data_IF_842515774284
#
_entry.id   IF_842515774284
#
_cell.length_a   1.000
_cell.length_b   1.000
_cell.length_c   1.000
_cell.angle_alpha   90.00
_cell.angle_beta   90.00
_cell.angle_gamma   90.00
#
_symmetry.space_group_name_H-M   'P 1'
#
loop_
_entity.id
_entity.type
_entity.pdbx_description
1 polymer ?
#
# COMPACT_ATOMS: atom_id res chain seq x y z
N UNK A 1 2.26 -1.95 -57.42
CA UNK A 1 3.04 -0.45 -57.17
C UNK A 1 3.63 -0.67 -55.77
N UNK A 2 5.33 -1.03 -56.19
CA UNK A 2 6.05 -1.29 -55.09
C UNK A 2 6.37 0.11 -54.74
N UNK A 3 6.51 0.24 -53.03
CA UNK A 3 6.73 1.25 -52.48
C UNK A 3 8.14 0.88 -51.70
N UNK A 4 9.19 1.42 -52.10
CA UNK A 4 10.86 1.52 -51.47
C UNK A 4 10.43 2.05 -50.29
N UNK A 5 10.50 1.65 -48.94
CA UNK A 5 10.58 2.60 -47.97
C UNK A 5 12.38 2.29 -47.79
N UNK A 6 12.87 4.13 -47.60
CA UNK A 6 14.36 4.34 -47.64
C UNK A 6 14.23 4.44 -46.26
N UNK A 7 15.22 3.50 -45.29
CA UNK A 7 15.61 4.03 -44.29
C UNK A 7 16.87 4.82 -44.17
N UNK A 8 16.81 5.70 -43.17
CA UNK A 8 17.78 6.81 -43.30
C UNK A 8 18.72 6.40 -42.09
N UNK A 9 20.14 6.36 -41.53
CA UNK A 9 21.01 6.27 -40.37
C UNK A 9 21.17 7.21 -39.58
N UNK A 10 20.24 7.42 -38.66
CA UNK A 10 20.52 8.33 -37.89
C UNK A 10 21.65 8.38 -36.86
N UNK A 11 22.90 9.25 -36.84
CA UNK A 11 24.04 9.12 -36.58
C UNK A 11 23.99 9.31 -34.85
N UNK A 12 25.53 8.88 -34.47
CA UNK A 12 26.02 9.31 -33.33
C UNK A 12 26.00 10.32 -33.49
N UNK A 13 25.82 11.23 -32.51
CA UNK A 13 26.73 12.32 -31.69
C UNK A 13 27.20 11.75 -30.78
N UNK A 14 28.69 11.66 -29.94
CA UNK A 14 29.52 12.14 -28.84
C UNK A 14 29.16 13.41 -29.09
N UNK A 15 29.37 14.54 -27.47
CA UNK A 15 29.67 15.25 -27.44
C UNK A 15 29.52 15.14 -25.41
N UNK A 16 30.87 15.68 -25.16
CA UNK A 16 31.32 16.16 -24.00
C UNK A 16 30.80 15.44 -22.82
N UNK A 17 31.78 15.00 -21.68
CA UNK A 17 31.57 15.17 -20.19
C UNK A 17 31.96 16.82 -20.02
N UNK A 18 30.99 16.95 -19.15
CA UNK A 18 31.62 18.34 -18.43
C UNK A 18 31.65 17.97 -17.12
N UNK A 19 32.66 17.71 -16.36
CA UNK A 19 32.77 17.86 -14.92
C UNK A 19 32.55 19.10 -14.30
N UNK A 20 31.56 19.17 -13.73
CA UNK A 20 31.70 20.57 -13.22
C UNK A 20 31.37 20.38 -11.53
N UNK A 21 32.07 20.01 -11.06
CA UNK A 21 32.68 20.38 -9.36
C UNK A 21 31.77 21.89 -8.71
N UNK A 22 30.37 21.15 -8.43
CA UNK A 22 29.96 22.54 -7.37
C UNK A 22 30.33 22.07 -6.02
N UNK A 23 31.39 22.66 -5.73
CA UNK A 23 32.15 23.18 -4.41
C UNK A 23 30.80 23.66 -3.55
N UNK A 24 30.67 23.96 -2.17
CA UNK A 24 29.97 23.74 -1.61
C UNK A 24 29.45 25.21 -0.79
N UNK A 25 28.05 25.11 -0.80
CA UNK A 25 27.91 26.00 0.39
C UNK A 25 27.10 25.78 1.53
N UNK A 26 27.96 25.85 2.17
CA UNK A 26 27.30 25.83 3.91
C UNK A 26 26.46 26.72 4.25
N UNK A 27 25.58 26.17 4.09
CA UNK A 27 24.57 27.49 4.95
C UNK A 27 24.63 27.71 6.49
N UNK A 28 25.07 28.54 7.36
CA UNK A 28 25.53 28.49 8.70
C UNK A 28 24.59 28.39 9.32
N UNK A 29 23.74 27.50 10.16
CA UNK A 29 23.13 27.30 11.14
C UNK A 29 23.33 28.24 12.61
N UNK A 30 22.47 29.44 11.92
CA UNK A 30 22.15 30.46 13.46
C UNK A 30 21.19 29.45 14.17
N UNK A 31 22.14 29.69 15.61
CA UNK A 31 21.33 28.57 16.85
C UNK A 31 20.81 30.28 17.47
N UNK A 32 19.40 30.60 16.86
CA UNK A 32 18.74 31.14 18.26
C UNK A 32 18.55 30.42 19.52
N UNK A 33 19.61 31.04 20.71
CA UNK A 33 19.31 30.89 21.85
C UNK A 33 18.54 31.47 22.46
N UNK A 34 16.81 31.13 22.97
CA UNK A 34 16.10 32.07 23.19
C UNK A 34 15.09 31.00 24.48
N UNK A 35 15.14 31.38 25.96
CA UNK A 35 14.79 31.61 26.59
C UNK A 35 14.15 30.69 27.75
N UNK A 36 14.55 30.72 29.05
CA UNK A 36 13.67 29.74 30.03
C UNK A 36 12.16 30.59 30.60
N UNK A 37 11.29 30.23 30.49
CA UNK A 37 10.56 30.50 31.74
C UNK A 37 9.73 29.05 32.30
N UNK A 38 10.19 28.38 33.23
CA UNK A 38 9.72 28.91 34.72
C UNK A 38 8.07 29.40 34.75
N UNK A 39 7.39 28.49 35.42
CA UNK A 39 6.08 28.53 36.08
C UNK A 39 6.01 27.39 36.76
N UNK A 40 5.97 27.32 37.54
CA UNK A 40 5.29 26.89 39.20
C UNK A 40 4.26 25.82 38.33
N UNK A 41 4.19 24.62 39.42
CA UNK A 41 3.18 23.81 40.27
C UNK A 41 1.59 24.27 39.83
N UNK A 42 0.87 23.07 39.76
CA UNK A 42 0.02 22.80 40.22
C UNK A 42 -0.23 21.60 40.70
N UNK A 43 -0.64 21.29 41.70
CA UNK A 43 -1.06 19.83 42.19
C UNK A 43 -2.58 19.91 42.23
N UNK A 44 -2.96 19.60 40.92
CA UNK A 44 -4.77 19.70 41.29
C UNK A 44 -5.11 17.92 41.64
N UNK A 45 -5.80 17.69 42.83
CA UNK A 45 -6.53 16.70 43.91
C UNK A 45 -7.29 16.94 43.34
N UNK A 46 -8.33 15.91 43.06
CA UNK A 46 -9.78 16.06 42.55
C UNK A 46 -10.71 14.69 41.86
N UNK A 47 -10.95 13.57 42.38
CA UNK A 47 -12.32 12.91 42.21
C UNK A 47 -12.30 11.85 41.74
N UNK A 48 -12.34 10.90 42.65
CA UNK A 48 -12.79 9.88 42.27
C UNK A 48 -14.29 9.49 41.87
N UNK A 49 -14.72 8.88 40.21
CA UNK A 49 -15.89 8.94 40.05
C UNK A 49 -15.94 7.47 39.78
N UNK A 50 -16.22 6.41 40.94
CA UNK A 50 -17.18 4.96 41.16
C UNK A 50 -18.44 4.91 39.89
N UNK A 51 -18.56 5.07 38.74
CA UNK A 51 -19.27 4.73 37.72
C UNK A 51 -19.94 3.12 37.47
N UNK A 52 -20.66 2.76 38.38
CA UNK A 52 -21.28 1.89 38.80
C UNK A 52 -22.24 1.68 37.16
N UNK A 53 -22.08 1.33 36.48
CA UNK A 53 -23.13 1.04 35.04
C UNK A 53 -23.53 -0.13 35.01
N UNK A 54 -25.14 -0.60 35.20
CA UNK A 54 -25.59 -1.88 35.56
C UNK A 54 -25.91 -1.99 34.30
N UNK A 55 -25.60 -3.07 33.89
CA UNK A 55 -26.63 -4.81 33.61
C UNK A 55 -27.35 -4.12 31.68
N UNK A 56 -26.69 -4.89 31.11
CA UNK A 56 -27.21 -5.01 29.59
C UNK A 56 -27.03 -6.36 29.01
N UNK A 57 -27.62 -7.56 29.54
CA UNK A 57 -28.06 -8.87 28.88
C UNK A 57 -29.26 -8.74 27.73
N UNK A 58 -28.39 -8.48 26.85
CA UNK A 58 -29.20 -8.47 25.01
C UNK A 58 -28.99 -9.78 24.50
N UNK A 59 -29.93 -10.66 24.95
CA UNK A 59 -30.51 -11.73 24.45
C UNK A 59 -30.85 -11.36 23.13
N UNK A 60 -30.20 -11.72 22.22
CA UNK A 60 -30.96 -11.04 20.63
C UNK A 60 -30.60 -12.29 19.91
N UNK A 61 -31.43 -13.35 20.03
CA UNK A 61 -31.93 -14.31 19.08
C UNK A 61 -32.23 -13.64 17.74
N UNK A 62 -32.03 -14.10 17.01
CA UNK A 62 -32.85 -13.85 15.50
C UNK A 62 -32.19 -13.81 14.44
N UNK A 63 -31.85 -15.45 13.81
CA UNK A 63 -31.20 -15.85 12.59
C UNK A 63 -31.53 -14.50 11.09
N UNK A 64 -30.70 -14.81 10.69
CA UNK A 64 -30.34 -15.62 8.76
C UNK A 64 -30.82 -14.03 7.58
N UNK A 65 -30.27 -14.26 6.91
CA UNK A 65 -30.48 -13.91 5.52
C UNK A 65 -29.11 -13.15 4.67
N UNK A 66 -28.46 -14.01 4.36
CA UNK A 66 -28.42 -14.60 2.97
C UNK A 66 -27.73 -13.87 1.51
N UNK A 67 -26.70 -14.08 1.30
CA UNK A 67 -26.06 -13.62 0.11
C UNK A 67 -25.39 -12.89 0.08
N UNK A 68 -23.58 -12.63 -0.51
CA UNK A 68 -23.12 -13.98 -1.60
C UNK A 68 -22.19 -14.36 -0.61
N UNK A 69 -22.03 -15.60 -0.65
CA UNK A 69 -20.23 -16.35 -0.49
C UNK A 69 -20.07 -16.68 -1.77
N UNK A 70 -19.43 -15.62 -2.59
CA UNK A 70 -18.70 -16.03 -3.99
C UNK A 70 -18.52 -17.83 -3.89
N UNK A 71 -18.83 -18.64 -4.43
CA UNK A 71 -18.60 -19.92 -5.08
C UNK A 71 -16.83 -20.03 -5.71
N UNK A 72 -15.75 -19.68 -4.16
CA UNK A 72 -14.54 -20.23 -5.00
C UNK A 72 -14.17 -21.67 -4.75
N UNK A 73 -15.36 -22.71 -5.05
CA UNK A 73 -14.37 -23.96 -4.79
C UNK A 73 -12.77 -24.01 -5.94
N UNK A 74 -12.08 -24.22 -4.59
CA UNK A 74 -10.90 -25.26 -5.00
C UNK A 74 -10.43 -26.10 -4.20
N UNK A 75 -10.48 -27.44 -4.16
CA UNK A 75 -9.83 -28.81 -3.84
C UNK A 75 -8.52 -28.97 -3.21
N UNK A 76 -8.02 -28.51 -2.33
CA UNK A 76 -7.16 -29.55 -1.53
C UNK A 76 -5.80 -30.04 -2.64
N UNK A 77 -5.33 -28.91 -1.98
CA UNK A 77 -3.74 -29.37 -1.79
C UNK A 77 -3.23 -28.86 -0.23
N UNK A 78 -2.44 -29.70 0.63
CA UNK A 78 -2.43 -29.29 1.68
C UNK A 78 -1.24 -28.94 2.44
N UNK A 79 -1.53 -27.28 1.36
CA UNK A 79 -0.30 -26.64 1.74
C UNK A 79 -1.32 -25.10 2.55
N UNK A 80 -0.92 -24.76 3.60
CA UNK A 80 -1.02 -23.94 4.37
C UNK A 80 -1.55 -22.51 4.13
N UNK A 81 -1.63 -22.50 2.50
CA UNK A 81 -1.92 -20.97 2.08
C UNK A 81 -2.94 -20.16 2.23
N UNK A 82 -2.86 -18.83 2.43
CA UNK A 82 -4.19 -17.93 3.01
C UNK A 82 -5.10 -17.65 1.48
N UNK A 83 -6.16 -17.54 2.22
CA UNK A 83 -7.24 -17.32 1.04
C UNK A 83 -7.99 -15.86 1.19
N UNK A 84 -6.87 -15.35 -0.18
CA UNK A 84 -7.37 -13.59 0.15
C UNK A 84 -8.44 -13.80 -0.88
N UNK A 85 -9.08 -14.70 -1.11
CA UNK A 85 -10.51 -14.55 -2.40
C UNK A 85 -9.97 -13.86 -3.68
N UNK A 86 -9.33 -14.34 -4.04
CA UNK A 86 -8.82 -14.33 -5.35
C UNK A 86 -9.59 -14.85 -6.64
N UNK A 87 -10.07 -13.31 -7.35
CA UNK A 87 -11.40 -14.16 -8.43
C UNK A 87 -10.09 -14.24 -9.49
N UNK A 88 -10.54 -15.76 -10.17
CA UNK A 88 -9.83 -16.35 -11.11
C UNK A 88 -10.34 -16.23 -12.41
N UNK A 89 -10.97 -15.31 -12.67
CA UNK A 89 -11.66 -15.10 -13.90
C UNK A 89 -11.51 -13.63 -14.26
N UNK A 90 -10.58 -12.85 -12.96
CA UNK A 90 -9.63 -11.57 -13.52
C UNK A 90 -8.54 -11.52 -14.74
N UNK A 91 -8.93 -11.02 -15.57
CA UNK A 91 -7.69 -11.29 -16.25
C UNK A 91 -6.46 -9.70 -15.64
N UNK A 92 -5.46 -10.12 -15.29
CA UNK A 92 -4.88 -9.32 -14.96
C UNK A 92 -3.72 -8.18 -16.29
N UNK A 93 -4.16 -6.99 -16.14
CA UNK A 93 -3.71 -5.80 -17.06
C UNK A 93 -2.66 -5.07 -16.15
N UNK A 94 -1.62 -4.93 -16.64
CA UNK A 94 -0.43 -3.99 -15.09
C UNK A 94 -0.11 -2.72 -15.58
N UNK A 95 -0.95 -2.71 -16.83
CA UNK A 95 -0.53 -1.05 -17.17
C UNK A 95 -1.89 -0.60 -17.74
N UNK A 96 -3.26 -1.13 -17.19
CA UNK A 96 -4.59 -0.51 -16.98
C UNK A 96 -4.83 0.48 -15.90
N UNK A 97 -4.31 1.91 -16.32
CA UNK A 97 -4.70 2.55 -15.44
C UNK A 97 -6.31 2.54 -14.50
N UNK A 98 -7.36 2.18 -15.53
CA UNK A 98 -8.23 1.62 -14.93
C UNK A 98 -8.61 0.29 -14.00
N UNK A 99 -7.51 -0.43 -13.92
CA UNK A 99 -7.73 -1.50 -13.13
C UNK A 99 -7.95 -1.14 -11.66
N UNK A 100 -9.20 -1.25 -11.40
CA UNK A 100 -9.37 -1.46 -9.67
C UNK A 100 -9.04 -2.66 -8.77
N UNK A 101 -9.01 -3.73 -9.02
CA UNK A 101 -8.91 -4.29 -8.08
C UNK A 101 -7.05 -5.07 -8.29
N UNK A 102 -6.49 -5.48 -7.64
CA UNK A 102 -5.34 -6.17 -7.73
C UNK A 102 -4.67 -7.36 -7.20
N UNK A 103 -4.86 -8.23 -7.56
CA UNK A 103 -4.54 -9.34 -7.12
C UNK A 103 -3.33 -9.71 -7.34
N UNK A 104 -2.27 -10.27 -5.81
CA UNK A 104 -0.95 -10.33 -6.02
C UNK A 104 -0.35 -11.62 -5.35
N UNK A 105 0.55 -12.52 -5.52
CA UNK A 105 0.38 -13.59 -4.78
C UNK A 105 2.44 -13.66 -4.45
N UNK A 106 3.02 -14.07 -3.41
CA UNK A 106 4.65 -14.90 -3.48
C UNK A 106 4.57 -15.69 -4.39
N UNK A 107 5.95 -16.28 -4.92
CA UNK A 107 5.99 -17.23 -5.90
C UNK A 107 5.72 -18.98 -5.03
N UNK A 108 5.93 -18.94 -4.03
CA UNK A 108 5.54 -20.18 -2.86
C UNK A 108 4.01 -19.95 -2.33
N UNK A 109 3.19 -19.23 -2.93
CA UNK A 109 1.76 -18.86 -2.56
C UNK A 109 1.86 -18.49 -0.84
N UNK A 110 2.53 -18.41 -0.40
CA UNK A 110 2.38 -18.45 1.45
C UNK A 110 1.87 -17.00 2.04
N UNK A 111 1.96 -16.12 0.83
CA UNK A 111 1.64 -14.73 1.05
C UNK A 111 0.77 -14.14 -0.33
N UNK A 112 -0.56 -13.43 0.25
CA UNK A 112 -1.53 -12.91 -0.92
C UNK A 112 -1.43 -11.62 -0.42
N UNK A 113 -1.92 -10.72 -1.33
CA UNK A 113 -2.31 -9.42 -1.24
C UNK A 113 -3.29 -9.33 -2.72
N UNK A 114 -4.50 -8.90 -1.56
CA UNK A 114 -5.72 -8.34 -2.52
C UNK A 114 -5.88 -6.77 -2.27
N UNK A 115 -6.37 -6.04 -3.31
CA UNK A 115 -6.57 -4.51 -3.19
C UNK A 115 -8.08 -4.15 -4.16
N UNK A 116 -8.58 -3.56 -3.44
CA UNK A 116 -9.41 -2.29 -4.36
C UNK A 116 -9.24 -1.15 -4.24
N UNK A 117 -9.11 0.24 -5.55
CA UNK A 117 -9.04 1.14 -5.33
C UNK A 117 -9.63 1.91 -6.09
N UNK A 118 -9.85 2.91 -6.66
CA UNK A 118 -10.74 4.01 -7.13
C UNK A 118 -9.78 4.57 -7.76
N UNK A 119 -10.34 5.44 -8.91
CA UNK A 119 -9.12 6.91 -9.23
C UNK A 119 -9.80 8.17 -8.11
N UNK A 120 -8.69 9.03 -8.16
CA UNK A 120 -8.93 9.74 -7.13
C UNK A 120 -9.97 11.14 -7.91
N UNK A 121 -11.36 11.55 -7.68
CA UNK A 121 -11.97 12.59 -9.02
C UNK A 121 -11.49 14.08 -8.46
N UNK A 122 -10.38 13.98 -7.38
CA UNK A 122 -10.28 15.45 -6.98
C UNK A 122 -8.87 15.45 -7.39
N UNK A 123 -8.32 14.34 -7.43
CA UNK A 123 -6.64 14.52 -7.75
C UNK A 123 -6.83 15.01 -9.73
N UNK A 124 -5.43 15.86 -9.14
CA UNK A 124 -5.48 16.88 -10.83
C UNK A 124 -4.13 16.13 -10.91
N UNK A 125 -4.43 15.28 -11.88
CA UNK A 125 -2.94 14.14 -12.31
C UNK A 125 -2.34 15.21 -13.20
N UNK A 126 -0.86 14.95 -12.82
CA UNK A 126 0.05 15.15 -13.81
C UNK A 126 0.10 14.43 -14.85
N UNK A 127 1.20 14.54 -16.00
CA UNK A 127 1.12 14.16 -16.91
C UNK A 127 1.95 12.08 -16.89
N UNK A 128 0.99 11.36 -16.86
CA UNK A 128 0.98 9.82 -16.88
C UNK A 128 1.22 9.75 -15.20
N UNK A 129 0.43 10.32 -14.42
CA UNK A 129 0.26 9.85 -13.10
C UNK A 129 -1.09 9.53 -12.91
N UNK A 130 -1.52 8.74 -12.19
CA UNK A 130 -2.96 8.30 -11.88
C UNK A 130 -2.91 8.35 -10.53
N UNK A 131 -3.68 9.44 -9.72
CA UNK A 131 -3.59 9.09 -8.64
C UNK A 131 -5.15 8.57 -8.12
N UNK A 132 -5.00 7.59 -7.09
CA UNK A 132 -5.80 6.33 -6.06
C UNK A 132 -6.59 6.84 -5.15
N UNK A 133 -7.64 6.42 -4.77
CA UNK A 133 -7.90 5.73 -3.28
C UNK A 133 -7.77 4.84 -3.33
N UNK A 134 -7.51 3.92 -2.11
CA UNK A 134 -7.67 2.68 -1.57
C UNK A 134 -8.75 2.69 -0.74
N UNK A 135 -9.51 1.54 -1.15
CA UNK A 135 -11.29 1.13 -0.75
C UNK A 135 -10.95 0.31 -0.12
N UNK A 136 -9.73 -0.95 0.14
CA UNK A 136 -9.59 -2.42 0.63
C UNK A 136 -8.62 -2.48 0.40
N UNK A 137 -7.77 -3.17 1.55
CA UNK A 137 -6.51 -4.06 1.41
C UNK A 137 -7.11 -5.32 2.02
N UNK A 138 -6.53 -6.39 1.53
CA UNK A 138 -6.48 -7.56 2.18
C UNK A 138 -5.31 -8.42 1.75
N UNK A 139 -4.22 -8.79 3.34
CA UNK A 139 -3.34 -9.49 3.28
C UNK A 139 -3.25 -10.68 3.94
N UNK A 140 -3.14 -11.82 2.96
CA UNK A 140 -2.60 -13.36 3.89
C UNK A 140 -1.35 -14.06 3.83
N UNK A 141 -0.93 -14.03 5.31
CA UNK A 141 0.12 -14.93 5.23
C UNK A 141 0.12 -16.20 6.08
N UNK A 142 0.35 -17.29 5.06
CA UNK A 142 0.15 -18.63 5.97
C UNK A 142 -1.29 -18.80 6.52
N UNK A 143 -1.84 -19.02 7.36
CA UNK A 143 -3.11 -19.56 7.85
C UNK A 143 -4.00 -18.54 8.22
N UNK A 144 -3.29 -16.82 8.00
CA UNK A 144 -4.05 -15.35 8.46
C UNK A 144 -4.36 -14.76 7.35
N UNK A 145 -5.26 -14.26 7.73
CA UNK A 145 -5.96 -13.52 6.37
C UNK A 145 -6.33 -11.85 7.00
N UNK A 146 -6.02 -10.71 6.82
CA UNK A 146 -6.37 -9.34 7.48
C UNK A 146 -7.06 -9.00 6.07
N UNK A 147 -7.96 -8.11 6.59
CA UNK A 147 -8.76 -7.51 5.89
C UNK A 147 -9.46 -6.19 6.63
N UNK A 148 -8.81 -5.34 5.70
CA UNK A 148 -8.69 -3.89 6.18
C UNK A 148 -9.72 -3.09 4.97
N UNK A 149 -10.60 -2.33 5.40
CA UNK A 149 -11.89 -1.60 4.37
C UNK A 149 -12.07 -0.13 5.25
N UNK A 150 -11.75 0.06 6.48
CA UNK A 150 -12.17 1.70 7.10
C UNK A 150 -11.00 2.73 6.05
N UNK A 151 -11.82 3.61 5.61
CA UNK A 151 -10.68 4.69 4.86
C UNK A 151 -9.91 5.36 5.53
N UNK A 152 -10.07 5.54 7.08
CA UNK A 152 -9.23 6.12 8.06
C UNK A 152 -7.62 5.61 7.91
N UNK A 153 -7.73 3.92 8.26
CA UNK A 153 -6.74 2.95 8.18
C UNK A 153 -6.43 2.73 6.69
N UNK A 154 -6.66 3.40 5.80
CA UNK A 154 -5.84 2.71 4.47
C UNK A 154 -4.93 4.19 3.96
N UNK A 155 -4.13 4.18 3.20
CA UNK A 155 -3.16 5.21 2.41
C UNK A 155 -3.08 4.94 1.00
N UNK A 156 -3.15 5.58 0.33
CA UNK A 156 -2.48 5.33 -0.89
C UNK A 156 -1.92 6.68 -1.04
N UNK A 157 -0.20 6.60 -1.42
CA UNK A 157 0.88 7.53 -2.02
C UNK A 157 1.06 7.46 -3.14
N UNK A 158 1.02 8.29 -4.36
CA UNK A 158 1.50 7.94 -5.26
C UNK A 158 2.37 8.91 -5.47
N UNK A 159 3.16 8.30 -6.60
CA UNK A 159 4.54 8.86 -6.93
C UNK A 159 4.66 9.32 -8.89
N UNK A 160 5.48 9.91 -9.01
CA UNK A 160 5.66 10.63 -10.61
C UNK A 160 5.48 9.04 -11.37
N UNK A 161 4.50 9.17 -12.52
CA UNK A 161 4.30 7.53 -13.09
C UNK A 161 4.12 6.68 -12.57
N UNK A 162 4.04 6.42 -11.21
CA UNK A 162 2.71 5.26 -10.53
C UNK A 162 4.25 4.04 -10.00
N UNK A 163 5.41 4.86 -10.45
CA UNK A 163 6.47 3.99 -10.34
C UNK A 163 6.99 3.32 -8.69
N UNK A 164 6.89 3.74 -7.77
CA UNK A 164 7.40 3.87 -6.59
C UNK A 164 6.22 4.09 -5.67
N UNK A 165 5.09 3.78 -6.20
CA UNK A 165 3.37 3.99 -5.37
C UNK A 165 4.03 2.96 -3.93
N UNK A 166 3.45 3.78 -3.05
CA UNK A 166 3.46 2.95 -1.66
C UNK A 166 1.66 3.16 -0.83
N UNK A 167 1.50 1.65 -0.68
CA UNK A 167 0.00 1.10 -0.25
C UNK A 167 0.34 1.16 1.12
N UNK A 168 -0.33 1.26 1.89
CA UNK A 168 -0.56 1.32 3.80
C UNK A 168 -1.83 1.23 4.34
N UNK A 169 -1.93 -0.22 5.04
CA UNK A 169 -3.13 -0.76 5.64
C UNK A 169 -2.95 -0.92 6.73
N UNK A 170 -3.64 0.01 8.76
CA UNK A 170 -3.10 -0.12 9.53
C UNK A 170 -4.39 -0.71 10.15
N UNK A 171 -3.84 -1.52 11.17
CA UNK A 171 -4.72 -2.27 12.47
C UNK A 171 -4.13 -1.80 13.84
N UNK A 172 -5.41 -1.82 14.43
CA UNK A 172 -4.63 -2.13 16.06
C UNK A 172 -3.54 -2.61 16.74
N UNK A 173 -2.63 -3.63 15.90
CA UNK A 173 -1.49 -4.11 15.94
C UNK A 173 -0.30 -4.00 15.13
N UNK A 174 -0.56 -3.87 13.74
CA UNK A 174 0.45 -3.79 12.73
C UNK A 174 0.31 -2.74 11.46
N UNK A 175 1.47 -2.30 10.91
CA UNK A 175 1.14 -1.58 9.83
C UNK A 175 1.46 -2.95 8.60
N UNK A 176 1.04 -2.70 7.74
CA UNK A 176 1.26 -3.18 6.41
C UNK A 176 1.42 -2.11 5.51
N UNK A 177 2.82 -2.25 4.55
CA UNK A 177 3.20 -1.80 3.40
C UNK A 177 3.22 -2.48 2.56
N UNK A 178 2.96 -1.82 1.23
CA UNK A 178 3.27 -2.81 -0.19
C UNK A 178 3.62 -1.21 -1.17
N UNK A 179 4.96 -1.78 -1.57
CA UNK A 179 5.56 -0.70 -2.21
C UNK A 179 5.26 -1.17 -3.92
N UNK A 180 5.32 -0.82 -4.67
CA UNK A 180 5.38 -0.72 -6.05
C UNK A 180 6.69 -0.26 -6.28
N UNK A 181 7.86 -1.20 -6.91
CA UNK A 181 8.81 -0.58 -7.98
C UNK A 181 9.01 -1.01 -9.81
N UNK A 182 8.76 0.05 -9.96
CA UNK A 182 8.90 0.21 -11.43
C UNK A 182 9.38 1.03 -12.52
N UNK A 183 9.37 0.91 -13.83
CA UNK A 183 9.53 1.46 -14.69
C UNK A 183 9.31 1.69 -15.81
N UNK A 184 9.44 2.80 -17.10
CA UNK A 184 9.15 2.54 -18.21
C UNK A 184 9.85 1.28 -19.09
N UNK A 185 11.37 0.65 -18.51
CA UNK A 185 11.83 -0.30 -19.16
C UNK A 185 12.42 -1.45 -18.01
N UNK A 186 11.51 -1.74 -17.34
CA UNK A 186 11.43 -2.74 -16.21
C UNK A 186 10.17 -3.34 -15.81
N UNK A 187 9.73 -4.62 -15.57
CA UNK A 187 8.42 -5.12 -14.77
C UNK A 187 8.61 -4.52 -13.11
N UNK A 188 7.20 -4.36 -13.19
CA UNK A 188 6.55 -3.87 -11.70
C UNK A 188 7.35 -4.76 -11.05
N UNK A 189 7.85 -4.47 -9.80
CA UNK A 189 8.38 -5.35 -8.61
C UNK A 189 6.85 -4.70 -7.43
N UNK A 190 6.68 -5.97 -6.95
CA UNK A 190 5.84 -5.18 -5.63
C UNK A 190 6.35 -6.35 -4.34
N UNK A 191 6.33 -5.44 -3.18
CA UNK A 191 6.91 -5.96 -2.21
C UNK A 191 6.25 -5.76 -0.78
N UNK A 192 6.01 -6.56 -0.41
CA UNK A 192 4.90 -6.88 1.11
C UNK A 192 5.60 -6.82 2.22
N UNK A 193 5.41 -5.81 3.49
CA UNK A 193 5.85 -6.14 4.90
C UNK A 193 4.82 -5.36 5.63
N UNK A 194 4.99 -6.54 7.11
CA UNK A 194 4.31 -6.11 8.01
C UNK A 194 5.38 -5.39 9.43
N UNK A 195 4.76 -4.42 10.07
CA UNK A 195 5.19 -3.88 11.06
C UNK A 195 4.59 -3.73 12.58
N UNK A 196 5.29 -3.69 13.94
CA UNK A 196 4.20 -3.78 14.58
C UNK A 196 3.74 -1.76 14.10
N UNK A 197 2.41 -1.87 15.41
CA UNK A 197 2.08 -0.60 14.66
C UNK A 197 3.15 0.93 15.68
N UNK A 198 3.04 1.83 14.66
CA UNK A 198 3.65 3.17 15.28
C UNK A 198 4.99 2.73 14.59
N UNK A 199 5.30 2.44 13.75
CA UNK A 199 6.22 2.50 12.66
C UNK A 199 7.29 1.23 14.24
N UNK A 200 6.98 -0.03 14.66
CA UNK A 200 7.67 -0.46 15.65
C UNK A 200 8.51 -1.69 14.72
N UNK A 201 9.00 -2.52 15.02
CA UNK A 201 10.10 -3.53 14.53
C UNK A 201 9.32 -4.47 13.10
N UNK A 202 10.00 -4.97 12.33
CA UNK A 202 9.73 -5.59 10.98
C UNK A 202 8.98 -6.84 11.83
N UNK A 203 7.74 -7.01 11.70
CA UNK A 203 7.13 -8.52 12.10
C UNK A 203 7.63 -9.36 11.16
N UNK A 204 7.48 -9.41 9.73
CA UNK A 204 7.81 -9.83 8.71
C UNK A 204 7.87 -9.41 7.41
N UNK A 205 8.63 -9.96 6.28
CA UNK A 205 8.45 -9.41 5.10
C UNK A 205 9.85 -8.69 5.04
N UNK A 206 10.91 -8.17 4.05
CA UNK A 206 9.92 -7.93 2.64
C UNK A 206 9.72 -8.93 1.93
N UNK A 207 8.24 -9.23 1.47
CA UNK A 207 8.19 -10.28 0.36
C UNK A 207 8.30 -9.69 -0.91
N UNK A 208 8.53 -10.05 -2.07
CA UNK A 208 8.06 -9.91 -3.58
C UNK A 208 6.87 -10.82 -3.68
N UNK A 209 6.06 -10.25 -4.27
CA UNK A 209 4.57 -10.57 -4.47
C UNK A 209 4.71 -10.25 -5.78
N UNK A 210 3.81 -11.10 -7.01
CA UNK A 210 3.68 -10.94 -8.31
C UNK A 210 2.30 -11.01 -8.50
N UNK A 211 1.65 -10.52 -9.96
CA UNK A 211 0.44 -10.95 -10.54
C UNK A 211 0.44 -12.63 -10.78
N UNK A 212 -0.49 -13.03 -10.20
CA UNK A 212 -0.96 -14.54 -10.88
C UNK A 212 -0.79 -14.89 -12.31
N UNK A 213 -0.15 -15.84 -12.25
CA UNK A 213 0.46 -16.27 -13.87
C UNK A 213 -0.78 -17.10 -14.38
#
# INVERSE_FOLDING_TARGET
>A
MSGVLLLAPIACSDDAADDSETEGSSSDTQLDESTKEDTTADTGDGDTGDGDGDTGDGDGDGDAGDGDTGDGGDTGDGDNNPDCGFDTGLEWEPLDDAATIWQLESENGDTCVWLERSVDPDAIGTSGTTAFILEAFRVGRAESVVDVSDPKDLTWNTTYHNFMDTTEAVTDTHWYELTTLGSYFTPFVYTVAAYEYEGGPLVWGPIDILPPG
#
